data_IF_462611838462
#
_entry.id   IF_462611838462
#
_cell.length_a   1.000
_cell.length_b   1.000
_cell.length_c   1.000
_cell.angle_alpha   90.00
_cell.angle_beta   90.00
_cell.angle_gamma   90.00
#
_symmetry.space_group_name_H-M   'P 1'
#
loop_
_entity.id
_entity.type
_entity.pdbx_description
1 polymer ?
#
# COMPACT_ATOMS: atom_id res chain seq x y z
N UNK A 1 53.70 -44.04 -3.88
CA UNK A 1 51.91 -44.27 -3.55
C UNK A 1 52.23 -42.90 -3.53
N UNK A 2 51.66 -41.95 -4.09
CA UNK A 2 50.33 -40.72 -4.45
C UNK A 2 49.13 -40.85 -3.81
N UNK A 3 48.63 -40.46 -2.93
CA UNK A 3 46.91 -40.57 -2.80
C UNK A 3 46.94 -38.61 -3.43
N UNK A 4 46.19 -38.91 -4.08
CA UNK A 4 45.02 -37.69 -4.44
C UNK A 4 44.35 -37.18 -3.20
N UNK A 5 44.19 -35.93 -2.75
CA UNK A 5 42.94 -35.59 -2.29
C UNK A 5 42.52 -34.78 -2.78
N UNK A 6 41.11 -35.02 -2.97
CA UNK A 6 39.76 -34.38 -3.51
C UNK A 6 39.52 -33.65 -2.88
N UNK A 7 39.27 -32.19 -2.82
CA UNK A 7 38.66 -31.19 -1.99
C UNK A 7 37.85 -31.11 -2.82
N UNK A 8 36.20 -31.48 -2.59
CA UNK A 8 35.05 -31.18 -2.66
C UNK A 8 34.65 -29.42 -2.16
N UNK A 9 34.47 -29.05 -2.86
CA UNK A 9 33.95 -27.67 -2.78
C UNK A 9 32.69 -27.54 -3.04
N UNK A 10 31.88 -27.45 -1.55
CA UNK A 10 30.61 -27.33 -1.46
C UNK A 10 30.07 -26.18 -1.92
N UNK A 11 29.39 -25.99 -2.79
CA UNK A 11 28.59 -24.13 -3.08
C UNK A 11 27.67 -24.17 -2.06
N UNK A 12 27.83 -23.35 -1.22
CA UNK A 12 26.44 -22.58 -0.31
C UNK A 12 25.80 -22.02 -1.28
N UNK A 13 24.77 -22.52 -1.54
CA UNK A 13 23.31 -22.03 -2.24
C UNK A 13 22.59 -20.82 -1.16
N UNK A 14 22.32 -20.04 -0.38
CA UNK A 14 22.45 -18.87 -0.04
C UNK A 14 20.38 -18.94 -0.58
N UNK A 15 19.82 -19.14 -0.28
CA UNK A 15 18.21 -19.47 0.13
C UNK A 15 17.84 -17.72 -0.01
N UNK A 16 17.77 -17.20 -1.51
CA UNK A 16 17.25 -15.88 -1.27
C UNK A 16 15.71 -15.68 -0.37
N UNK A 17 15.70 -15.01 0.61
CA UNK A 17 14.11 -14.94 1.06
C UNK A 17 12.87 -14.94 0.08
N UNK A 18 11.58 -15.08 0.35
CA UNK A 18 10.80 -14.97 -1.11
C UNK A 18 10.52 -13.96 -0.87
N UNK A 19 9.89 -12.77 -0.19
CA UNK A 19 9.67 -11.29 -0.41
C UNK A 19 11.68 -10.86 -1.43
N UNK A 20 12.37 -11.31 -1.15
CA UNK A 20 13.30 -10.63 -1.79
C UNK A 20 13.57 -10.88 -3.63
N UNK A 21 12.52 -11.43 -4.14
CA UNK A 21 12.14 -12.18 -5.34
C UNK A 21 10.93 -10.60 -6.34
N UNK A 22 12.18 -10.43 -7.76
CA UNK A 22 10.76 -9.73 -8.49
C UNK A 22 9.39 -10.05 -8.70
N UNK A 23 8.47 -9.67 -8.41
CA UNK A 23 7.12 -10.48 -8.75
C UNK A 23 7.37 -11.06 -10.40
N UNK A 24 6.63 -12.13 -10.79
CA UNK A 24 6.69 -12.59 -12.11
C UNK A 24 5.40 -11.99 -12.67
N UNK A 25 5.52 -12.05 -14.19
CA UNK A 25 4.58 -11.59 -15.09
C UNK A 25 3.16 -12.11 -14.66
N UNK A 26 3.46 -13.08 -14.36
CA UNK A 26 1.64 -13.94 -13.66
C UNK A 26 1.15 -13.20 -12.59
N UNK A 27 2.07 -13.03 -11.56
CA UNK A 27 1.80 -11.85 -10.31
C UNK A 27 0.99 -10.36 -10.58
N UNK A 28 2.50 -10.29 -11.57
CA UNK A 28 1.74 -8.57 -12.23
C UNK A 28 0.53 -8.58 -12.60
N UNK A 29 0.11 -9.36 -13.84
CA UNK A 29 -0.72 -9.78 -14.57
C UNK A 29 -2.32 -9.80 -13.39
N UNK A 30 -2.00 -10.56 -12.33
CA UNK A 30 -3.23 -11.16 -11.50
C UNK A 30 -3.25 -9.51 -10.40
N UNK A 31 -2.39 -8.75 -9.89
CA UNK A 31 -2.61 -7.53 -9.45
C UNK A 31 -3.27 -6.83 -10.31
N UNK A 32 -2.70 -6.33 -11.49
CA UNK A 32 -3.58 -5.56 -12.37
C UNK A 32 -5.23 -5.66 -12.66
N UNK A 33 -4.72 -7.08 -13.12
CA UNK A 33 -6.59 -7.48 -13.09
C UNK A 33 -7.59 -7.07 -12.06
N UNK A 34 -6.94 -7.43 -10.78
CA UNK A 34 -7.64 -6.91 -9.63
C UNK A 34 -7.60 -5.64 -9.29
N UNK A 35 -6.58 -4.83 -9.50
CA UNK A 35 -7.12 -3.37 -9.80
C UNK A 35 -8.07 -2.05 -10.48
N UNK A 36 -7.66 -3.43 -11.91
CA UNK A 36 -8.95 -2.99 -12.65
C UNK A 36 -10.49 -3.08 -12.48
N UNK A 37 -10.44 -4.00 -11.49
CA UNK A 37 -11.84 -4.60 -10.74
C UNK A 37 -11.86 -3.62 -9.60
N UNK A 38 -11.40 -2.66 -8.84
CA UNK A 38 -11.44 -2.70 -7.65
C UNK A 38 -11.26 -0.97 -7.42
N UNK A 39 -10.45 -0.45 -8.49
CA UNK A 39 -10.05 1.16 -8.17
C UNK A 39 -11.85 1.86 -8.87
N UNK A 40 -12.51 1.04 -9.52
CA UNK A 40 -14.20 2.15 -9.60
C UNK A 40 -14.57 2.04 -8.77
N UNK A 41 -14.54 1.40 -7.51
CA UNK A 41 -15.22 0.98 -6.17
C UNK A 41 -14.69 1.87 -5.20
N UNK A 42 -13.23 1.89 -5.82
CA UNK A 42 -12.46 2.90 -4.22
C UNK A 42 -12.95 4.51 -4.93
N UNK A 43 -13.00 4.66 -5.85
CA UNK A 43 -12.99 5.61 -6.23
C UNK A 43 -14.40 6.37 -5.91
N UNK A 44 -15.45 5.58 -6.18
CA UNK A 44 -16.86 5.71 -5.51
C UNK A 44 -16.87 6.42 -4.13
N UNK A 45 -15.98 5.37 -3.24
CA UNK A 45 -16.15 5.31 -1.91
C UNK A 45 -15.04 6.81 -1.66
N UNK A 46 -14.10 7.09 -2.11
CA UNK A 46 -13.39 8.07 -1.86
C UNK A 46 -13.86 9.40 -2.47
N UNK A 47 -15.24 9.27 -2.83
CA UNK A 47 -15.96 10.45 -3.25
C UNK A 47 -14.91 11.16 -5.00
N UNK A 48 -13.62 10.23 -5.37
CA UNK A 48 -13.18 10.50 -6.54
C UNK A 48 -13.73 10.86 -7.76
N UNK A 49 -13.43 12.33 -8.65
CA UNK A 49 -13.84 12.53 -9.92
C UNK A 49 -12.40 12.74 -10.92
N UNK A 50 -12.23 12.71 -12.19
CA UNK A 50 -11.71 13.10 -12.94
C UNK A 50 -11.30 14.74 -12.25
N UNK A 51 -9.86 14.78 -12.89
CA UNK A 51 -9.15 16.04 -12.42
C UNK A 51 -8.71 16.02 -11.15
N UNK A 52 -9.21 15.18 -9.94
CA UNK A 52 -8.63 14.84 -8.69
C UNK A 52 -7.27 14.64 -8.43
N UNK A 53 -6.66 14.52 -7.28
CA UNK A 53 -6.08 14.19 -6.73
C UNK A 53 -5.75 13.17 -6.06
N UNK A 54 -5.32 12.24 -6.37
CA UNK A 54 -5.14 10.48 -5.33
C UNK A 54 -3.69 9.90 -4.74
N UNK A 55 -3.37 9.32 -3.86
CA UNK A 55 -2.42 9.05 -3.62
C UNK A 55 -2.57 7.67 -3.35
N UNK A 56 -1.56 6.69 -3.53
CA UNK A 56 -1.30 5.53 -3.74
C UNK A 56 -0.11 4.89 -2.44
N UNK A 57 -0.46 4.81 -0.93
CA UNK A 57 0.76 5.06 -0.16
C UNK A 57 1.18 3.10 -0.01
N UNK A 58 2.13 3.13 -0.06
CA UNK A 58 2.64 1.37 -0.01
C UNK A 58 2.34 0.93 -1.11
N UNK A 59 2.50 1.74 -2.74
CA UNK A 59 1.77 1.13 -3.90
C UNK A 59 2.51 0.08 -4.48
N UNK A 60 3.45 -0.92 -3.77
CA UNK A 60 4.35 -1.71 -4.28
C UNK A 60 4.45 -1.96 -5.98
N UNK A 61 4.05 -2.83 -6.63
CA UNK A 61 4.47 -3.02 -8.16
C UNK A 61 3.82 -1.99 -8.71
N UNK A 62 2.56 -0.97 -8.24
CA UNK A 62 2.35 0.29 -9.35
C UNK A 62 0.49 -0.26 -10.13
N UNK A 63 0.17 -1.75 -9.76
CA UNK A 63 -1.05 -1.76 -10.30
C UNK A 63 -2.35 -1.04 -10.46
N UNK A 64 -2.14 -0.44 -8.80
CA UNK A 64 -3.36 0.38 -8.45
C UNK A 64 -2.92 1.83 -8.87
N UNK A 65 -1.70 2.14 -9.30
CA UNK A 65 -1.07 3.69 -9.38
C UNK A 65 -1.52 4.07 -10.79
N UNK A 66 -0.91 2.72 -11.73
CA UNK A 66 -1.16 2.54 -13.23
C UNK A 66 -2.77 2.66 -13.19
N UNK A 67 -3.55 1.86 -12.85
CA UNK A 67 -5.51 2.20 -13.13
C UNK A 67 -5.64 3.42 -12.78
N UNK A 68 -5.43 4.24 -11.48
CA UNK A 68 -6.27 5.53 -11.32
C UNK A 68 -5.68 6.30 -12.33
N UNK A 69 -4.05 6.51 -12.50
CA UNK A 69 -3.67 7.24 -13.22
C UNK A 69 -4.34 7.23 -15.14
N UNK A 70 -4.71 6.28 -15.45
CA UNK A 70 -5.85 6.44 -16.67
C UNK A 70 -7.31 6.79 -15.81
N UNK A 71 -7.93 5.95 -14.82
CA UNK A 71 -9.35 6.56 -14.27
C UNK A 71 -9.36 8.30 -14.26
N UNK A 72 -7.94 8.85 -13.94
CA UNK A 72 -8.80 10.03 -13.26
C UNK A 72 -8.15 11.18 -13.77
N UNK A 73 -7.87 10.81 -15.46
CA UNK A 73 -7.64 12.00 -16.37
C UNK A 73 -6.96 12.91 -16.51
N UNK A 74 -7.39 14.04 -16.22
CA UNK A 74 -6.28 15.19 -16.30
C UNK A 74 -5.85 15.37 -14.41
N UNK A 75 -6.27 14.61 -13.86
CA UNK A 75 -6.09 14.19 -12.31
C UNK A 75 -4.79 14.09 -12.06
N UNK A 76 -4.40 13.92 -10.84
CA UNK A 76 -2.74 13.45 -10.24
C UNK A 76 -2.92 12.22 -9.92
N UNK A 77 -1.95 11.38 -9.51
CA UNK A 77 -1.54 10.36 -8.86
C UNK A 77 -0.13 10.38 -7.84
N UNK A 78 0.00 10.49 -6.94
CA UNK A 78 1.06 9.99 -6.33
C UNK A 78 1.00 8.75 -5.78
N UNK A 79 1.93 8.45 -5.99
CA UNK A 79 2.65 6.76 -5.45
C UNK A 79 3.78 6.79 -4.52
N UNK A 80 3.66 6.35 -3.33
CA UNK A 80 5.05 6.26 -2.56
C UNK A 80 4.90 5.32 -2.02
N UNK A 81 6.26 4.56 -1.72
CA UNK A 81 7.16 3.68 -1.44
C UNK A 81 8.05 3.46 -0.61
N UNK A 82 8.43 2.48 0.35
CA UNK A 82 10.09 2.75 1.35
C UNK A 82 10.82 1.94 0.16
N UNK A 83 10.28 1.19 -0.63
CA UNK A 83 11.49 0.00 -1.27
C UNK A 83 11.66 1.08 -2.53
N UNK A 84 13.10 1.13 -2.94
CA UNK A 84 13.63 1.22 -4.02
C UNK A 84 13.37 0.36 -5.20
N UNK A 85 13.14 -0.60 -5.42
CA UNK A 85 12.41 -1.72 -5.83
C UNK A 85 11.48 -1.74 -6.67
N UNK A 86 10.64 -1.37 -5.69
CA UNK A 86 8.91 -0.64 -5.78
C UNK A 86 8.82 -0.04 -6.63
N UNK A 87 9.39 1.04 -6.14
CA UNK A 87 10.02 2.65 -6.55
C UNK A 87 10.45 2.81 -7.97
N UNK A 88 11.19 2.39 -8.45
CA UNK A 88 11.80 1.53 -9.79
C UNK A 88 10.55 1.11 -10.54
N UNK A 89 10.13 0.17 -10.01
CA UNK A 89 8.90 -0.76 -10.58
C UNK A 89 7.95 -0.42 -10.98
N UNK A 90 6.94 0.98 -10.31
CA UNK A 90 6.00 1.69 -10.24
C UNK A 90 6.66 2.95 -11.51
N UNK A 91 7.79 3.27 -11.44
CA UNK A 91 8.01 4.45 -12.64
C UNK A 91 7.91 3.81 -13.96
N UNK A 92 8.31 2.73 -14.24
CA UNK A 92 9.32 1.84 -15.26
C UNK A 92 7.33 1.27 -15.68
N UNK A 93 6.36 1.43 -14.98
CA UNK A 93 5.10 0.53 -15.12
C UNK A 93 4.43 1.69 -15.75
N UNK A 94 4.55 3.02 -14.75
CA UNK A 94 3.92 4.34 -15.72
C UNK A 94 4.37 4.69 -17.19
N UNK A 95 5.55 4.36 -16.65
CA UNK A 95 6.45 5.16 -18.08
C UNK A 95 6.10 4.15 -19.12
N UNK A 96 5.96 3.07 -19.23
CA UNK A 96 5.25 1.70 -20.14
C UNK A 96 4.02 2.05 -20.91
N UNK A 97 3.30 2.64 -19.77
CA UNK A 97 1.91 2.98 -19.43
C UNK A 97 1.33 4.30 -20.75
N UNK A 98 2.26 5.19 -20.63
CA UNK A 98 2.70 6.38 -21.39
C UNK A 98 1.49 7.36 -20.30
N UNK A 99 2.29 7.22 -18.90
CA UNK A 99 1.47 7.99 -18.10
C UNK A 99 2.07 9.21 -17.50
N UNK A 100 1.94 10.61 -18.08
CA UNK A 100 2.39 11.43 -17.15
C UNK A 100 1.89 12.63 -16.01
N UNK A 101 0.70 11.62 -15.42
CA UNK A 101 0.01 12.44 -14.50
C UNK A 101 -0.03 11.71 -13.25
N UNK A 102 1.24 10.48 -13.00
CA UNK A 102 1.87 9.74 -12.29
C UNK A 102 3.57 10.23 -11.80
N UNK A 103 3.49 10.94 -10.12
CA UNK A 103 4.33 11.41 -9.63
C UNK A 103 4.78 10.09 -8.27
N UNK A 104 6.37 9.73 -8.75
CA UNK A 104 6.78 8.75 -7.34
C UNK A 104 7.66 9.41 -6.38
N UNK A 105 7.26 9.40 -5.18
CA UNK A 105 8.26 9.56 -4.22
C UNK A 105 8.62 8.88 -3.49
N UNK A 106 9.56 8.53 -2.21
CA UNK A 106 9.78 7.96 -1.83
C UNK A 106 9.57 8.33 -0.43
N UNK A 107 8.93 7.23 0.41
CA UNK A 107 8.00 7.32 1.84
C UNK A 107 9.15 7.08 2.77
N UNK A 108 8.77 7.07 4.17
CA UNK A 108 9.80 6.42 5.66
C UNK A 108 8.83 5.83 5.68
N UNK A 109 8.83 5.35 7.63
CA UNK A 109 8.78 4.66 8.07
C UNK A 109 7.66 5.64 9.21
N UNK A 110 7.76 6.89 8.81
CA UNK A 110 7.34 7.98 9.54
C UNK A 110 6.47 8.62 9.07
N UNK A 111 6.75 8.63 7.58
CA UNK A 111 5.90 9.99 7.02
C UNK A 111 5.97 9.37 5.40
N UNK A 112 4.64 9.69 4.83
CA UNK A 112 4.43 9.92 3.14
C UNK A 112 5.50 10.37 2.05
N UNK A 113 5.77 11.69 3.04
CA UNK A 113 6.79 12.84 2.36
C UNK A 113 5.75 13.41 1.12
N UNK A 114 4.61 13.16 1.13
CA UNK A 114 3.40 13.85 -0.04
C UNK A 114 3.46 15.25 0.75
N UNK A 115 3.43 16.36 -0.57
CA UNK A 115 3.32 17.69 -0.15
C UNK A 115 1.91 17.83 0.87
N UNK A 116 1.62 18.87 1.97
CA UNK A 116 1.03 19.26 2.66
C UNK A 116 -0.20 19.62 1.71
N UNK A 117 -1.54 19.13 2.18
CA UNK A 117 -3.04 19.57 1.26
C UNK A 117 -2.77 19.04 0.12
N UNK A 118 -1.77 18.48 -0.47
CA UNK A 118 -1.87 17.78 -2.25
C UNK A 118 -3.03 16.90 -2.81
N UNK A 119 -3.87 16.59 -1.71
CA UNK A 119 -4.60 15.44 -2.28
C UNK A 119 -5.97 15.36 -1.97
N UNK A 120 -6.74 14.85 -2.68
CA UNK A 120 -7.88 15.44 -2.53
C UNK A 120 -8.87 13.82 -1.44
N UNK A 121 -7.83 12.78 -1.80
CA UNK A 121 -7.97 10.99 -1.37
C UNK A 121 -6.53 10.98 -1.27
N UNK A 122 -6.58 9.75 0.02
CA UNK A 122 -5.54 8.84 -0.24
C UNK A 122 -6.12 7.28 -0.30
N UNK A 123 -5.59 6.44 -0.21
CA UNK A 123 -5.46 5.38 0.09
C UNK A 123 -4.69 4.43 0.65
N UNK A 124 -4.50 3.23 1.14
CA UNK A 124 -3.81 2.33 1.39
C UNK A 124 -4.32 0.97 1.06
N UNK A 125 -3.36 -0.39 0.56
CA UNK A 125 -3.87 -1.51 0.79
C UNK A 125 -3.02 -2.14 0.77
N UNK A 126 -3.07 -3.56 2.34
CA UNK A 126 -2.53 -4.41 2.31
C UNK A 126 -0.84 -3.70 2.89
N UNK A 127 -1.72 -2.66 3.76
CA UNK A 127 -0.02 -1.65 4.41
C UNK A 127 -0.13 -1.64 5.82
N UNK A 128 -0.45 -0.88 6.34
CA UNK A 128 -1.34 0.12 7.28
C UNK A 128 -0.41 -1.13 8.51
N UNK A 129 -1.21 -2.08 8.30
CA UNK A 129 -0.55 -3.13 8.92
C UNK A 129 1.19 -3.82 9.61
N UNK A 130 1.76 -2.97 8.53
CA UNK A 130 3.19 -2.88 8.07
C UNK A 130 3.72 -1.16 8.89
N UNK A 131 2.94 -0.45 9.38
CA UNK A 131 3.48 0.88 9.89
C UNK A 131 4.14 0.51 11.46
N UNK A 132 4.95 1.44 11.56
CA UNK A 132 5.89 1.06 12.81
C UNK A 132 5.52 2.56 13.49
N UNK A 133 5.88 3.51 13.38
CA UNK A 133 6.01 4.73 13.65
C UNK A 133 4.81 5.40 13.81
N UNK A 134 3.86 4.42 14.22
CA UNK A 134 1.94 4.97 13.75
C UNK A 134 1.97 6.65 13.99
N UNK A 135 1.94 7.05 15.28
CA UNK A 135 2.02 8.59 15.37
C UNK A 135 2.00 9.76 14.30
N UNK A 136 3.48 9.02 14.08
CA UNK A 136 4.46 10.23 13.02
C UNK A 136 3.75 9.93 11.79
N UNK A 137 3.17 8.72 11.46
CA UNK A 137 3.08 8.03 9.91
C UNK A 137 1.62 8.58 9.97
N UNK A 138 0.68 8.58 10.92
CA UNK A 138 -1.13 9.26 10.69
C UNK A 138 -1.44 10.26 10.65
N UNK A 139 -0.38 11.17 11.47
CA UNK A 139 -0.18 12.75 11.26
C UNK A 139 0.54 13.18 9.72
N UNK A 140 1.55 12.69 8.98
CA UNK A 140 2.08 12.81 7.76
C UNK A 140 0.38 12.58 6.76
N UNK A 141 -0.27 11.57 7.13
CA UNK A 141 -1.13 11.14 6.11
C UNK A 141 -2.56 12.25 6.42
N UNK A 142 -2.08 12.81 7.54
CA UNK A 142 -3.23 13.51 7.99
C UNK A 142 -3.31 15.50 7.08
N UNK A 143 -1.79 15.65 7.15
CA UNK A 143 -1.15 16.77 6.44
C UNK A 143 -1.11 16.70 5.17
N UNK A 144 -1.44 15.80 4.56
CA UNK A 144 -1.30 15.37 3.15
C UNK A 144 -2.61 15.77 2.59
N UNK A 145 -4.15 15.14 3.24
CA UNK A 145 -4.87 15.88 2.55
C UNK A 145 -5.84 17.20 2.81
N UNK A 146 -6.22 17.24 1.73
CA UNK A 146 -7.15 18.59 1.81
C UNK A 146 -8.51 18.66 2.81
N UNK A 147 -8.39 19.19 3.43
CA UNK A 147 -10.15 19.26 4.04
C UNK A 147 -11.35 19.22 3.39
N UNK A 148 -12.06 17.97 4.28
CA UNK A 148 -12.82 17.23 3.29
C UNK A 148 -12.39 15.94 2.53
N UNK A 149 -11.13 15.94 2.69
CA UNK A 149 -10.64 14.63 1.77
C UNK A 149 -10.63 13.62 2.82
N UNK A 150 -10.65 12.31 1.77
CA UNK A 150 -11.10 10.91 2.62
C UNK A 150 -9.43 10.32 2.47
N UNK A 151 -9.77 9.34 3.31
CA UNK A 151 -8.76 7.87 2.95
C UNK A 151 -9.30 6.94 3.67
N UNK A 152 -8.86 5.65 2.63
CA UNK A 152 -8.77 4.33 2.99
C UNK A 152 -8.19 3.63 2.91
N UNK A 153 -8.46 2.76 4.10
CA UNK A 153 -7.70 1.92 4.72
C UNK A 153 -7.98 0.51 4.16
N UNK A 154 -7.37 -0.45 3.34
CA UNK A 154 -7.68 -1.62 2.81
C UNK A 154 -6.95 -2.72 3.94
N UNK A 155 -6.86 -3.53 4.97
CA UNK A 155 -6.21 -4.42 4.85
C UNK A 155 -7.44 -5.53 5.35
N UNK A 156 -6.47 -6.79 5.88
CA UNK A 156 -6.96 -7.93 6.42
C UNK A 156 -6.99 -8.29 8.25
N UNK A 157 -7.41 -8.91 8.73
CA UNK A 157 -7.89 -9.47 9.86
C UNK A 157 -6.35 -9.93 10.36
N UNK A 158 -5.84 -9.52 11.84
CA UNK A 158 -4.74 -10.69 12.15
C UNK A 158 -4.43 -12.31 11.93
N UNK A 159 -4.08 -12.82 11.55
CA UNK A 159 -3.64 -14.16 11.28
C UNK A 159 -3.43 -15.06 13.02
N UNK A 160 -4.18 -15.63 13.61
CA UNK A 160 -3.76 -16.22 15.15
C UNK A 160 -2.42 -16.81 14.55
N UNK A 161 -1.34 -16.38 15.44
CA UNK A 161 0.31 -17.44 15.23
C UNK A 161 0.92 -17.25 14.63
N UNK A 162 0.25 -16.15 13.45
CA UNK A 162 1.38 -15.57 12.78
C UNK A 162 2.57 -14.16 13.38
N UNK A 163 3.15 -14.26 12.94
CA UNK A 163 4.74 -13.72 13.11
C UNK A 163 4.14 -11.85 13.30
N UNK A 164 4.45 -11.26 14.03
CA UNK A 164 4.56 -9.69 13.61
C UNK A 164 5.96 -9.15 13.39
N UNK A 165 5.70 -8.14 12.39
CA UNK A 165 6.83 -7.70 11.98
C UNK A 165 7.72 -6.67 12.74
N UNK A 166 9.41 -6.81 12.78
CA UNK A 166 9.56 -6.05 13.89
C UNK A 166 9.59 -4.47 13.58
N UNK A 167 9.19 -4.17 14.71
CA UNK A 167 8.84 -2.78 15.41
C UNK A 167 7.16 -2.09 15.15
N UNK A 168 6.57 -3.16 14.53
CA UNK A 168 5.54 -2.93 14.26
C UNK A 168 4.77 -3.16 16.24
N UNK A 169 3.41 -2.42 16.11
CA UNK A 169 2.60 -2.01 18.01
C UNK A 169 1.99 -4.20 18.36
N UNK A 170 2.44 -4.33 19.17
CA UNK A 170 1.90 -5.49 19.76
C UNK A 170 0.24 -5.51 19.73
N UNK A 171 -0.28 -4.14 19.41
CA UNK A 171 -1.57 -4.55 19.86
C UNK A 171 -2.09 -4.76 18.20
N UNK A 172 -1.49 -5.39 17.59
CA UNK A 172 -1.47 -6.14 15.95
C UNK A 172 -2.44 -7.17 16.35
N UNK A 173 -1.89 -8.47 17.02
CA UNK A 173 -2.37 -9.56 17.49
C UNK A 173 -1.96 -10.36 16.20
N UNK A 174 -0.84 -10.52 15.63
CA UNK A 174 0.08 -11.12 14.41
C UNK A 174 -0.13 -10.60 13.19
N UNK A 175 0.40 -11.06 11.94
CA UNK A 175 0.16 -10.65 10.61
C UNK A 175 -0.82 -9.97 10.53
N UNK A 176 -1.30 -8.81 10.02
CA UNK A 176 -2.33 -7.90 9.72
C UNK A 176 -3.05 -6.92 10.78
N UNK A 177 -4.03 -6.76 10.89
CA UNK A 177 -4.75 -5.54 11.95
C UNK A 177 -6.36 -5.88 12.25
N UNK A 178 -6.56 -5.17 13.31
CA UNK A 178 -8.03 -5.12 12.89
C UNK A 178 -8.86 -3.92 13.05
N UNK A 179 -9.93 -3.51 12.54
CA UNK A 179 -10.48 -3.02 11.80
C UNK A 179 -10.61 -1.58 13.25
N UNK A 180 -10.65 -1.61 14.55
CA UNK A 180 -10.96 -1.36 15.39
C UNK A 180 -9.79 -0.47 15.81
N UNK A 181 -8.47 -1.29 16.04
CA UNK A 181 -6.99 -0.52 15.87
C UNK A 181 -7.03 0.51 14.93
N UNK A 182 -7.24 0.25 13.79
CA UNK A 182 -7.40 1.44 12.99
C UNK A 182 -8.01 2.42 13.13
N UNK A 183 -9.17 2.17 13.53
CA UNK A 183 -10.30 3.40 14.03
C UNK A 183 -9.41 4.18 14.82
N UNK A 184 -9.20 3.38 16.23
CA UNK A 184 -8.34 4.27 17.56
C UNK A 184 -7.46 5.41 16.79
N UNK A 185 -6.24 4.88 16.10
CA UNK A 185 -5.03 5.16 15.72
C UNK A 185 -4.56 6.34 14.36
N UNK A 186 -6.42 6.34 13.78
CA UNK A 186 -6.43 7.21 12.86
C UNK A 186 -7.42 8.33 13.52
N UNK A 187 -8.24 8.13 14.64
CA UNK A 187 -9.69 9.32 15.54
C UNK A 187 -7.88 9.79 16.20
N UNK A 188 -6.59 9.38 16.71
CA UNK A 188 -5.89 9.78 17.63
C UNK A 188 -5.14 11.30 16.25
N UNK A 189 -5.32 11.02 15.18
CA UNK A 189 -4.86 11.71 14.68
C UNK A 189 -5.57 12.56 13.98
N UNK A 190 -6.89 13.06 14.33
CA UNK A 190 -7.89 14.47 14.07
C UNK A 190 -8.77 13.38 13.10
N UNK A 191 -8.37 11.98 12.47
CA UNK A 191 -9.52 12.11 11.46
C UNK A 191 -10.89 11.57 11.74
N UNK A 192 -12.32 11.54 10.95
CA UNK A 192 -13.20 11.17 11.15
C UNK A 192 -13.90 9.87 10.50
N UNK A 193 -14.07 9.06 11.39
CA UNK A 193 -14.40 7.48 10.99
C UNK A 193 -16.04 7.66 9.92
N UNK A 194 -15.80 7.15 8.91
CA UNK A 194 -17.19 7.48 7.80
C UNK A 194 -18.09 6.09 8.01
N UNK A 195 -17.01 4.73 7.76
CA UNK A 195 -17.76 3.76 7.52
C UNK A 195 -16.43 2.23 7.44
N UNK A 196 -16.87 0.99 7.96
CA UNK A 196 -15.99 0.20 7.73
C UNK A 196 -17.05 -1.14 7.26
N UNK A 197 -16.14 -1.54 5.66
CA UNK A 197 -17.18 -2.56 5.02
C UNK A 197 -16.39 -4.10 5.52
N UNK A 198 -17.00 -4.75 5.80
CA UNK A 198 -16.14 -6.40 5.42
C UNK A 198 -16.35 -6.84 4.06
N UNK A 199 -15.79 -7.85 3.63
CA UNK A 199 -15.25 -8.23 2.43
C UNK A 199 -15.38 -7.60 0.91
N UNK A 200 -14.14 -6.59 1.82
CA UNK A 200 -13.91 -5.23 0.27
C UNK A 200 -13.60 -6.35 -0.86
N UNK A 201 -13.65 -5.86 -1.98
CA UNK A 201 -14.74 -4.96 -2.40
C UNK A 201 -16.23 -5.34 -3.05
N UNK A 202 -17.07 -5.96 -1.84
CA UNK A 202 -17.83 -6.64 -2.00
C UNK A 202 -17.87 -8.15 -2.36
N UNK A 203 -16.59 -9.08 -2.25
CA UNK A 203 -16.57 -10.25 -2.87
C UNK A 203 -16.53 -11.34 -1.39
N UNK A 204 -17.47 -11.71 -1.44
CA UNK A 204 -17.65 -12.70 -0.28
C UNK A 204 -16.47 -13.64 0.09
N UNK A 205 -15.62 -13.83 -0.84
CA UNK A 205 -14.68 -14.82 -1.40
C UNK A 205 -13.20 -13.87 -0.74
N UNK A 206 -13.35 -12.56 -0.34
CA UNK A 206 -11.99 -12.00 0.06
C UNK A 206 -12.09 -11.78 1.73
N UNK A 207 -10.57 -12.07 2.23
CA UNK A 207 -10.58 -11.76 3.60
C UNK A 207 -10.42 -10.13 4.33
N UNK A 208 -10.64 -9.15 3.19
CA UNK A 208 -10.32 -7.62 2.98
C UNK A 208 -11.20 -7.07 3.65
N UNK A 209 -10.82 -6.07 4.49
CA UNK A 209 -11.90 -5.07 4.85
C UNK A 209 -11.13 -3.76 4.61
N UNK A 210 -12.43 -2.29 3.94
CA UNK A 210 -12.27 -1.22 4.15
C UNK A 210 -12.71 -0.01 5.31
N UNK A 211 -11.72 0.12 5.97
CA UNK A 211 -11.93 1.28 7.01
C UNK A 211 -11.94 2.78 6.03
N UNK A 212 -12.56 3.48 6.43
CA UNK A 212 -13.11 4.74 5.89
C UNK A 212 -13.27 6.26 6.70
N UNK A 213 -12.57 7.06 6.06
CA UNK A 213 -12.06 8.25 6.78
C UNK A 213 -12.47 9.58 6.12
N UNK A 214 -12.25 10.45 6.67
CA UNK A 214 -12.48 12.13 6.86
C UNK A 214 -11.65 12.81 6.72
N UNK A 215 -11.09 13.60 6.94
CA UNK A 215 -10.75 14.81 6.82
C UNK A 215 -11.27 16.09 7.52
N UNK A 216 -12.04 15.82 8.85
CA UNK A 216 -12.70 17.86 8.87
C UNK A 216 -11.96 18.41 7.97
#
# INVERSE_FOLDING_TARGET
MNRLIALAVATLVAAVPAYAQAPDAAQIAQERRQAEKDVPQLAEVLKLKPGMTVADIGAGGGAFTVVFGKWIGDGKVFATDIGERQLREIRAYAEREGLKNVTVLEGAAAATNLPAGCCDALFMRDVYHHVTAVEAFNKSLYESLKPGGRLAIIDFRPRPGSKVFPGVPENRGGHGIAPNVIEEELKAAGFTHVSTTENWPRDEKTVLFLVLFTKP
#
